data_IF_833821116675
#
_entry.id   IF_833821116675
#
_cell.length_a   1.000
_cell.length_b   1.000
_cell.length_c   1.000
_cell.angle_alpha   90.00
_cell.angle_beta   90.00
_cell.angle_gamma   90.00
#
_symmetry.space_group_name_H-M   'P 1'
#
loop_
_entity.id
_entity.type
_entity.pdbx_description
1 polymer ?
#
# COMPACT_ATOMS: atom_id res chain seq x y z
N UNK A 1 4.91 23.87 -26.04
CA UNK A 1 4.09 22.64 -25.55
C UNK A 1 5.48 21.87 -24.98
N UNK A 2 5.28 20.94 -23.72
CA UNK A 2 5.95 19.92 -23.41
C UNK A 2 6.46 19.28 -24.23
N UNK A 3 7.72 18.28 -24.32
CA UNK A 3 7.69 17.43 -25.00
C UNK A 3 7.46 16.09 -25.07
N UNK A 4 6.87 15.58 -26.25
CA UNK A 4 6.40 14.72 -26.55
C UNK A 4 6.83 12.98 -25.27
N UNK A 5 8.23 13.44 -25.03
CA UNK A 5 9.05 12.07 -24.40
C UNK A 5 8.64 12.52 -22.61
N UNK A 6 8.72 14.06 -22.53
CA UNK A 6 7.90 14.47 -20.89
C UNK A 6 6.77 13.66 -20.96
N UNK A 7 6.24 13.80 -21.60
CA UNK A 7 4.74 13.62 -21.58
C UNK A 7 4.25 12.03 -21.55
N UNK A 8 5.25 11.19 -22.45
CA UNK A 8 5.01 9.84 -22.36
C UNK A 8 5.90 9.11 -20.62
N UNK A 9 6.54 9.73 -20.30
CA UNK A 9 7.29 9.60 -18.66
C UNK A 9 6.29 9.71 -17.72
N UNK A 10 5.44 11.07 -18.07
CA UNK A 10 4.77 11.13 -16.58
C UNK A 10 3.62 10.57 -17.03
N UNK A 11 3.08 10.01 -18.27
CA UNK A 11 1.84 8.81 -17.97
C UNK A 11 1.83 8.07 -17.47
N UNK A 12 3.55 7.06 -18.22
CA UNK A 12 4.27 6.16 -17.52
C UNK A 12 4.11 6.03 -15.95
N UNK A 13 4.35 7.16 -15.18
CA UNK A 13 5.08 7.43 -13.66
C UNK A 13 3.71 7.20 -13.04
N UNK A 14 2.52 7.74 -13.70
CA UNK A 14 0.54 7.78 -13.41
C UNK A 14 0.20 6.59 -13.41
N UNK A 15 0.55 5.74 -14.40
CA UNK A 15 0.20 4.16 -14.36
C UNK A 15 0.74 3.51 -13.27
N UNK A 16 2.35 3.36 -12.79
CA UNK A 16 2.94 2.79 -12.34
C UNK A 16 2.30 3.69 -10.65
N UNK A 17 2.09 5.02 -10.63
CA UNK A 17 1.73 4.61 -9.14
C UNK A 17 0.25 4.93 -9.11
N UNK A 18 -0.95 4.07 -9.87
CA UNK A 18 -1.57 3.51 -9.73
C UNK A 18 -1.72 2.61 -8.97
N UNK A 19 -1.32 1.78 -9.63
CA UNK A 19 -0.80 0.17 -9.78
C UNK A 19 0.11 -0.17 -7.84
N UNK A 20 0.81 0.90 -7.87
CA UNK A 20 1.42 1.22 -6.56
C UNK A 20 0.39 1.34 -5.75
N UNK A 21 -0.97 2.12 -5.43
CA UNK A 21 -1.27 2.58 -4.50
C UNK A 21 -2.64 1.69 -4.65
N UNK A 22 -2.72 1.24 -5.65
CA UNK A 22 -3.71 0.28 -5.69
C UNK A 22 -3.73 -1.24 -5.16
N UNK A 23 -2.48 -1.69 -4.79
CA UNK A 23 -1.99 -2.76 -3.79
C UNK A 23 -1.06 -2.70 -2.56
N UNK A 24 -0.97 -1.15 -2.44
CA UNK A 24 -0.32 -0.95 -1.50
C UNK A 24 -1.23 -0.53 -0.32
N UNK A 25 -2.19 0.12 -0.61
CA UNK A 25 -3.25 1.14 0.30
C UNK A 25 -3.62 -0.17 1.97
N UNK A 26 -4.09 -0.92 1.36
CA UNK A 26 -4.56 -2.60 2.40
C UNK A 26 -3.51 -2.69 3.12
N UNK A 27 -1.76 -3.07 2.76
CA UNK A 27 -0.38 -3.15 3.49
C UNK A 27 -0.45 -1.96 4.39
N UNK A 28 -0.78 -1.03 3.88
CA UNK A 28 -0.43 0.83 4.40
C UNK A 28 -1.12 0.81 5.55
N UNK A 29 -2.89 0.22 5.37
CA UNK A 29 -3.59 0.76 6.73
C UNK A 29 -3.26 -0.34 7.67
N UNK A 30 -2.95 -1.69 7.54
CA UNK A 30 -2.49 -2.78 8.79
C UNK A 30 -1.38 -2.32 9.05
N UNK A 31 -0.17 -2.06 8.08
CA UNK A 31 0.81 -1.62 9.05
C UNK A 31 0.92 0.06 10.45
N UNK A 32 0.00 0.80 9.96
CA UNK A 32 -0.57 1.52 10.81
C UNK A 32 -1.08 1.33 11.99
N UNK A 33 -2.54 0.40 11.68
CA UNK A 33 -2.94 -0.18 13.13
C UNK A 33 -2.64 -1.04 13.31
N UNK A 34 -1.31 -1.95 13.50
CA UNK A 34 -0.35 -2.42 14.49
C UNK A 34 0.87 -1.53 14.63
N UNK A 35 1.52 -0.74 14.51
CA UNK A 35 2.13 -0.20 15.04
C UNK A 35 1.79 1.40 15.71
N UNK A 36 0.38 1.36 16.07
CA UNK A 36 -0.12 2.21 16.96
C UNK A 36 -0.97 1.76 17.91
N UNK A 37 -1.36 0.34 17.93
CA UNK A 37 -1.81 -0.31 19.05
C UNK A 37 -1.33 -0.62 19.84
N UNK A 38 -1.95 -0.62 21.21
CA UNK A 38 -1.09 -1.24 22.28
C UNK A 38 -2.24 -2.27 23.54
N UNK A 39 -2.22 -3.29 23.55
CA UNK A 39 -0.78 -3.83 22.87
C UNK A 39 -1.18 -3.95 21.45
N UNK A 40 0.44 -4.82 21.11
CA UNK A 40 0.36 -4.64 19.53
C UNK A 40 -0.78 -6.33 18.77
N UNK A 41 -1.33 -5.87 18.20
CA UNK A 41 -1.79 -7.28 17.09
C UNK A 41 -1.54 -8.01 16.60
N UNK A 42 -1.57 -9.61 17.06
CA UNK A 42 -1.23 -10.85 16.74
C UNK A 42 -1.80 -10.92 15.31
N UNK A 43 0.02 -11.16 14.48
CA UNK A 43 -0.54 -11.37 12.81
C UNK A 43 -1.58 -12.59 12.58
N UNK A 44 -1.23 -13.46 13.23
CA UNK A 44 -1.61 -15.29 13.23
C UNK A 44 -2.18 -15.25 14.72
N UNK A 45 -3.03 -15.37 14.70
CA UNK A 45 -4.12 -15.70 15.88
C UNK A 45 -4.76 -16.98 16.42
N UNK A 46 -4.18 -18.21 17.14
CA UNK A 46 -4.17 -19.45 17.31
C UNK A 46 -5.61 -19.52 17.85
N UNK A 47 -6.54 -20.42 17.29
CA UNK A 47 -7.39 -19.99 18.04
C UNK A 47 -8.02 -21.39 18.69
N UNK A 48 -7.50 -21.60 20.48
CA UNK A 48 -7.55 -22.82 20.59
C UNK A 48 -9.00 -23.81 20.79
N UNK A 49 -8.95 -24.79 20.18
CA UNK A 49 -9.86 -25.91 19.69
C UNK A 49 -10.44 -26.21 21.17
N UNK A 50 -11.40 -25.94 21.96
CA UNK A 50 -12.30 -26.46 23.16
C UNK A 50 -13.72 -27.33 22.47
#
# INVERSE_FOLDING_TARGET
MPSEETKERIIKAVDLARTVVHYAWIPLIIYVGYTRSNPQPSLIKCVPLN
#
